data_IF_825190975348
#
_entry.id   IF_825190975348
#
_cell.length_a   1.000
_cell.length_b   1.000
_cell.length_c   1.000
_cell.angle_alpha   90.00
_cell.angle_beta   90.00
_cell.angle_gamma   90.00
#
_symmetry.space_group_name_H-M   'P 1'
#
loop_
_entity.id
_entity.type
_entity.pdbx_description
1 polymer ?
#
# COMPACT_ATOMS: atom_id res chain seq x y z
N UNK A 1 11.74 3.30 21.67
CA UNK A 1 10.99 4.36 20.42
C UNK A 1 10.93 3.95 19.54
N UNK A 2 9.70 4.11 18.83
CA UNK A 2 9.36 4.17 17.32
C UNK A 2 10.45 5.12 16.63
N UNK A 3 10.50 4.54 15.69
CA UNK A 3 11.36 5.43 14.53
C UNK A 3 9.80 6.15 13.74
N UNK A 4 10.01 7.47 13.33
CA UNK A 4 8.57 8.59 12.60
C UNK A 4 8.65 7.38 11.09
N UNK A 5 9.70 7.74 10.56
CA UNK A 5 10.02 7.03 9.55
C UNK A 5 9.38 5.68 9.09
N UNK A 6 9.52 4.95 9.88
CA UNK A 6 8.73 3.32 10.29
C UNK A 6 7.24 3.45 10.05
N UNK A 7 6.64 4.20 10.73
CA UNK A 7 5.34 4.43 11.33
C UNK A 7 4.99 4.88 10.11
N UNK A 8 5.50 5.93 9.53
CA UNK A 8 4.84 6.60 8.10
C UNK A 8 4.88 5.73 7.26
N UNK A 9 5.62 5.02 7.10
CA UNK A 9 5.73 3.69 5.98
C UNK A 9 4.74 2.80 6.33
N UNK A 10 4.54 2.63 7.59
CA UNK A 10 3.44 1.26 7.88
C UNK A 10 1.94 2.25 7.67
N UNK A 11 2.06 3.15 7.95
CA UNK A 11 0.91 4.23 7.76
C UNK A 11 0.26 4.02 6.15
N UNK A 12 0.97 4.44 5.23
CA UNK A 12 1.18 4.41 3.55
C UNK A 12 0.81 2.86 3.41
N UNK A 13 1.52 2.19 3.97
CA UNK A 13 1.16 0.91 3.84
C UNK A 13 -0.50 0.69 3.67
N UNK A 14 -0.71 0.48 4.71
CA UNK A 14 -2.45 0.48 5.42
C UNK A 14 -3.41 1.10 4.37
N UNK A 15 -2.52 2.29 3.88
CA UNK A 15 -3.71 3.28 3.31
C UNK A 15 -3.61 2.55 1.63
N UNK A 16 -2.63 2.19 1.33
CA UNK A 16 -2.56 1.21 -0.20
C UNK A 16 -3.40 -0.19 -0.36
N UNK A 17 -3.37 -0.58 0.90
CA UNK A 17 -4.31 -1.78 1.53
C UNK A 17 -5.90 -1.34 0.83
N UNK A 18 -5.84 -0.35 1.50
CA UNK A 18 -7.57 0.23 1.32
C UNK A 18 -8.01 0.56 0.35
N UNK A 19 -7.06 1.96 -0.72
CA UNK A 19 -6.91 1.61 -2.16
C UNK A 19 -7.30 0.65 -2.62
N UNK A 20 -6.89 -0.06 -2.67
CA UNK A 20 -6.71 -1.57 -3.52
C UNK A 20 -8.57 -2.25 -3.10
N UNK A 21 -8.61 -2.35 -1.97
CA UNK A 21 -10.12 -3.17 -1.44
C UNK A 21 -11.16 -1.85 -2.18
N UNK A 22 -10.73 -0.68 -1.90
CA UNK A 22 -12.02 0.34 -2.60
C UNK A 22 -11.97 -0.31 -3.86
N UNK A 23 -11.02 -0.49 -4.76
CA UNK A 23 -10.95 -0.26 -6.35
C UNK A 23 -11.65 -1.76 -6.93
N UNK A 24 -11.32 -2.68 -5.83
CA UNK A 24 -11.35 -4.08 -6.33
C UNK A 24 -13.06 -4.28 -6.02
N UNK A 25 -13.78 -3.43 -5.15
CA UNK A 25 -15.25 -3.25 -4.75
C UNK A 25 -16.24 -2.98 -5.71
N UNK A 26 -15.75 -1.95 -6.77
CA UNK A 26 -15.97 -1.25 -7.74
C UNK A 26 -16.94 -2.58 -8.77
N UNK A 27 -17.61 -1.97 -9.12
CA UNK A 27 -18.52 -2.99 -10.28
C UNK A 27 -18.24 -3.30 -11.65
N UNK A 28 -16.87 -2.47 -12.11
CA UNK A 28 -15.66 -2.16 -13.16
C UNK A 28 -14.59 -1.71 -12.88
N UNK A 29 -13.80 -2.57 -11.67
CA UNK A 29 -12.51 -2.12 -10.83
C UNK A 29 -11.35 -1.50 -12.06
N UNK A 30 -10.37 -1.08 -12.52
CA UNK A 30 -9.39 -0.20 -13.16
C UNK A 30 -8.20 -1.46 -12.87
N UNK A 31 -8.13 -2.50 -13.40
CA UNK A 31 -7.15 -3.40 -13.01
C UNK A 31 -5.26 -2.44 -13.11
N UNK A 32 -5.03 -1.59 -13.97
CA UNK A 32 -4.16 -0.81 -14.33
C UNK A 32 -3.81 -0.31 -12.79
N UNK A 33 -5.04 0.65 -12.49
CA UNK A 33 -4.64 1.29 -11.00
C UNK A 33 -4.29 0.32 -9.76
N UNK A 34 -5.02 -1.22 -9.82
CA UNK A 34 -4.63 -1.73 -8.97
C UNK A 34 -3.60 -2.29 -8.93
N UNK A 35 -2.81 -2.82 -9.93
CA UNK A 35 -1.47 -2.94 -9.82
C UNK A 35 -0.54 -1.96 -9.72
N UNK A 36 -0.88 -0.76 -10.11
CA UNK A 36 0.02 0.38 -9.68
C UNK A 36 0.01 0.35 -7.91
N UNK A 37 -0.95 0.34 -7.65
CA UNK A 37 -0.91 -0.05 -6.13
C UNK A 37 -0.45 -0.91 -5.21
N UNK A 38 -0.30 -1.99 -6.14
CA UNK A 38 0.17 -3.06 -5.25
C UNK A 38 1.36 -3.03 -5.84
N UNK A 39 2.10 -2.10 -6.55
CA UNK A 39 3.87 -2.09 -7.01
C UNK A 39 4.02 -1.39 -5.59
N UNK A 40 3.46 0.16 -5.55
CA UNK A 40 3.66 0.52 -4.14
C UNK A 40 3.59 -0.06 -3.15
N UNK A 41 2.64 -0.57 -2.48
CA UNK A 41 2.76 -1.47 -1.07
C UNK A 41 3.79 -2.71 -1.61
N UNK A 42 4.24 -3.15 -2.12
CA UNK A 42 5.16 -4.23 -2.73
C UNK A 42 6.25 -3.51 -2.11
N UNK A 43 6.68 -2.21 -2.40
CA UNK A 43 8.18 -1.21 -2.51
C UNK A 43 7.91 -1.02 -0.81
N UNK A 44 7.25 -0.56 -0.31
CA UNK A 44 7.09 -0.38 1.35
C UNK A 44 7.42 -1.70 1.79
N UNK A 45 6.41 -2.66 1.49
CA UNK A 45 6.70 -3.69 2.81
C UNK A 45 7.98 -4.03 2.55
N UNK A 46 8.66 -4.06 1.40
CA UNK A 46 9.85 -4.23 0.65
C UNK A 46 11.28 -3.31 1.74
N UNK A 47 10.92 -2.43 2.02
CA UNK A 47 11.67 -0.92 2.32
C UNK A 47 11.35 -1.65 4.32
N UNK A 48 9.81 -2.14 4.72
CA UNK A 48 9.53 -2.20 6.28
C UNK A 48 10.41 -3.05 6.47
N UNK A 49 10.99 -4.66 5.71
CA UNK A 49 11.20 -5.45 5.82
C UNK A 49 12.85 -5.80 6.18
N UNK A 50 13.91 -4.26 5.45
CA UNK A 50 14.58 -4.38 5.67
C UNK A 50 15.40 -3.43 6.75
N UNK A 51 14.36 -3.22 7.38
CA UNK A 51 14.71 -2.51 8.95
C UNK A 51 15.04 -3.29 9.77
#
# INVERSE_FOLDING_TARGET
MEQPHVSALQFKHAGLERQIAEELTRPAPDLSIVQSLKKRKLRIKEVLAHN
#
